data_IF_202588552153
#
_entry.id   IF_202588552153
#
_cell.length_a   1.000
_cell.length_b   1.000
_cell.length_c   1.000
_cell.angle_alpha   90.00
_cell.angle_beta   90.00
_cell.angle_gamma   90.00
#
_symmetry.space_group_name_H-M   'P 1'
#
loop_
_entity.id
_entity.type
_entity.pdbx_description
1 polymer ?
#
# COMPACT_ATOMS: atom_id res chain seq x y z
N UNK A 1 22.05 19.02 33.93
CA UNK A 1 20.53 19.06 33.38
C UNK A 1 20.26 17.99 32.20
N UNK A 2 21.08 18.05 31.27
CA UNK A 2 21.56 17.50 29.95
C UNK A 2 21.84 16.05 30.32
N UNK A 3 22.83 16.12 31.21
CA UNK A 3 23.71 14.34 31.56
C UNK A 3 22.46 13.79 32.38
N UNK A 4 21.96 13.85 32.99
CA UNK A 4 21.07 13.33 33.56
C UNK A 4 19.91 12.64 32.85
N UNK A 5 19.39 12.69 31.80
CA UNK A 5 18.61 12.40 30.81
C UNK A 5 19.28 11.79 29.80
N UNK A 6 20.46 11.40 29.58
CA UNK A 6 21.43 10.79 28.83
C UNK A 6 21.17 9.18 28.44
N UNK A 7 19.72 8.52 29.00
CA UNK A 7 19.49 7.42 28.86
C UNK A 7 18.01 7.13 28.26
N UNK A 8 17.69 8.41 28.03
CA UNK A 8 17.06 8.98 26.80
C UNK A 8 16.73 9.66 25.30
N UNK A 9 18.35 9.63 25.29
CA UNK A 9 18.65 10.61 23.83
C UNK A 9 19.29 9.10 23.41
N UNK A 10 18.70 9.54 21.63
CA UNK A 10 19.34 9.03 20.54
C UNK A 10 20.85 9.66 20.40
N UNK A 11 22.17 9.63 20.86
CA UNK A 11 23.33 10.23 20.24
C UNK A 11 23.77 10.08 18.62
N UNK A 12 23.17 11.00 17.74
CA UNK A 12 23.35 10.62 17.22
C UNK A 12 25.31 11.46 16.41
N UNK A 13 26.31 11.05 15.77
CA UNK A 13 27.42 11.58 15.75
C UNK A 13 27.66 12.58 14.94
N UNK A 14 26.80 11.91 13.58
CA UNK A 14 27.07 13.42 12.53
C UNK A 14 25.82 12.92 11.71
N UNK A 15 25.52 13.56 10.72
CA UNK A 15 24.51 13.69 9.60
C UNK A 15 25.56 13.80 8.16
N UNK A 16 25.17 13.24 7.22
CA UNK A 16 26.36 13.14 6.07
C UNK A 16 24.61 12.97 4.64
N UNK A 17 25.21 14.60 3.73
CA UNK A 17 24.03 14.11 2.72
C UNK A 17 22.88 14.91 2.73
N UNK A 18 22.24 15.56 3.78
CA UNK A 18 21.72 16.88 3.96
C UNK A 18 21.83 17.33 2.76
N UNK A 19 20.54 17.77 1.72
CA UNK A 19 19.99 18.56 0.86
C UNK A 19 19.64 19.82 1.36
N UNK A 20 19.71 20.84 0.43
CA UNK A 20 19.03 22.12 1.32
C UNK A 20 18.48 22.73 -0.26
N UNK A 21 17.71 22.11 -0.31
CA UNK A 21 16.46 21.77 -1.80
C UNK A 21 14.99 22.84 -1.19
N UNK A 22 15.16 22.96 0.26
CA UNK A 22 14.23 23.91 0.59
C UNK A 22 12.67 22.87 0.30
N UNK A 23 12.74 21.86 0.16
CA UNK A 23 11.94 20.82 -0.31
C UNK A 23 11.21 19.81 0.11
N UNK A 24 10.27 19.02 0.44
CA UNK A 24 9.78 17.82 0.92
C UNK A 24 10.16 16.61 0.24
N UNK A 25 10.82 16.56 -0.71
CA UNK A 25 11.53 15.75 -1.35
C UNK A 25 12.55 14.88 -0.87
N UNK A 26 13.72 15.26 -0.24
CA UNK A 26 14.26 14.26 0.59
C UNK A 26 14.07 14.05 1.95
N UNK A 27 13.24 14.35 2.24
CA UNK A 27 12.48 14.12 4.08
C UNK A 27 11.90 13.10 3.22
N UNK A 28 10.98 12.75 1.89
CA UNK A 28 9.87 11.81 1.78
C UNK A 28 10.94 10.74 0.97
N UNK A 29 11.67 10.98 0.36
CA UNK A 29 12.52 9.89 -0.34
C UNK A 29 13.76 9.31 -0.12
N UNK A 30 14.49 10.27 0.89
CA UNK A 30 15.52 10.12 1.34
C UNK A 30 16.98 10.20 0.27
N UNK A 31 16.91 10.89 -0.78
CA UNK A 31 17.87 11.22 -1.95
C UNK A 31 17.27 12.50 -2.55
N UNK A 32 18.33 12.97 -3.44
CA UNK A 32 18.63 14.10 -4.31
C UNK A 32 17.43 13.80 -5.82
N UNK A 33 17.19 14.83 -5.51
CA UNK A 33 16.31 15.49 -7.04
C UNK A 33 16.28 14.74 -7.78
N UNK A 34 17.71 14.86 -8.24
CA UNK A 34 18.53 14.83 -9.49
C UNK A 34 18.45 12.67 -10.14
N UNK A 35 18.76 12.57 -8.76
CA UNK A 35 18.46 10.82 -8.36
C UNK A 35 17.69 10.01 -9.47
N UNK A 36 17.77 8.83 -10.20
CA UNK A 36 17.18 8.55 -10.92
C UNK A 36 15.53 9.45 -11.80
N UNK A 37 16.10 10.37 -12.33
CA UNK A 37 15.24 11.09 -12.65
C UNK A 37 14.61 11.02 -14.14
N UNK A 38 15.51 9.88 -14.84
CA UNK A 38 15.27 9.57 -15.97
C UNK A 38 14.19 8.47 -15.82
N UNK A 39 14.50 7.76 -14.72
CA UNK A 39 12.87 7.01 -14.65
C UNK A 39 12.15 7.25 -13.98
N UNK A 40 11.92 8.52 -13.79
CA UNK A 40 10.97 8.83 -12.45
C UNK A 40 10.96 9.33 -11.37
N UNK A 41 12.49 9.00 -11.34
CA UNK A 41 12.85 9.44 -9.74
C UNK A 41 13.13 8.85 -8.74
N UNK A 42 13.53 8.76 -7.26
CA UNK A 42 12.99 8.16 -6.14
C UNK A 42 11.59 8.36 -5.57
N UNK A 43 10.97 7.11 -4.98
CA UNK A 43 9.65 6.72 -4.83
C UNK A 43 9.90 7.72 -3.22
N UNK A 44 8.93 8.07 -2.51
CA UNK A 44 8.40 8.62 -1.11
C UNK A 44 8.21 6.81 -0.72
N UNK A 45 8.93 6.68 0.78
CA UNK A 45 8.86 5.85 1.62
C UNK A 45 7.60 5.36 2.11
N UNK A 46 6.38 6.24 1.66
CA UNK A 46 5.20 5.71 1.79
C UNK A 46 4.93 5.22 0.32
N UNK A 47 5.19 5.45 -0.61
CA UNK A 47 4.65 4.55 -1.66
C UNK A 47 5.39 2.91 -2.24
N UNK A 48 6.61 3.50 -1.27
CA UNK A 48 7.36 1.75 -0.93
C UNK A 48 7.04 0.99 -0.03
N UNK A 49 6.01 1.62 0.92
CA UNK A 49 5.70 0.71 1.83
C UNK A 49 4.17 0.49 1.50
N UNK A 50 3.53 1.16 0.54
CA UNK A 50 2.03 0.47 -0.30
C UNK A 50 2.46 -0.45 -0.79
N UNK A 51 3.88 -0.52 -1.89
CA UNK A 51 3.76 -1.48 -2.69
C UNK A 51 4.01 -2.65 -2.02
N UNK A 52 4.98 -2.80 -0.77
CA UNK A 52 5.36 -4.11 0.46
C UNK A 52 4.24 -4.54 0.80
N UNK A 53 3.31 -3.46 1.46
CA UNK A 53 1.98 -4.27 2.40
C UNK A 53 0.97 -4.10 1.88
N UNK A 54 0.78 -3.28 0.69
CA UNK A 54 -0.71 -2.93 0.22
C UNK A 54 -1.58 -2.78 1.67
N UNK A 55 -2.79 -2.66 0.80
CA UNK A 55 -3.76 -2.04 1.80
C UNK A 55 -4.38 -3.37 2.57
N UNK A 56 -4.87 -2.59 4.38
CA UNK A 56 -4.92 -3.26 5.00
C UNK A 56 -6.89 -3.17 5.46
N UNK A 57 -7.50 -4.35 5.21
CA UNK A 57 -9.17 -3.63 6.33
C UNK A 57 -9.69 -2.28 5.23
N UNK A 58 -9.50 -2.37 3.87
CA UNK A 58 -10.18 -1.16 2.63
C UNK A 58 -9.49 -0.13 3.33
N UNK A 59 -8.17 0.63 4.43
CA UNK A 59 -7.60 1.38 4.43
C UNK A 59 -6.72 1.47 3.17
N UNK A 60 -6.53 3.16 2.80
CA UNK A 60 -5.53 3.35 2.00
C UNK A 60 -4.12 2.95 2.41
N UNK A 61 -3.23 2.28 1.93
CA UNK A 61 -1.50 1.53 2.26
C UNK A 61 -0.61 2.86 2.33
N UNK A 62 -0.88 4.19 1.96
CA UNK A 62 -0.09 5.16 2.06
C UNK A 62 -1.20 6.31 2.42
N UNK A 63 -1.14 7.54 3.69
CA UNK A 63 -2.18 9.07 3.55
C UNK A 63 -0.86 9.75 3.41
N UNK A 64 -1.03 10.68 2.43
CA UNK A 64 0.27 11.82 2.28
C UNK A 64 -0.74 13.11 2.52
N UNK A 65 0.12 14.10 3.05
CA UNK A 65 -0.43 15.20 2.93
C UNK A 65 0.31 16.23 1.92
N UNK A 66 1.59 16.55 1.70
CA UNK A 66 2.43 17.34 0.86
C UNK A 66 2.69 16.02 -0.12
N UNK A 67 3.60 16.38 -1.03
CA UNK A 67 4.59 15.64 -1.73
C UNK A 67 3.51 14.56 -2.54
N UNK A 68 3.97 13.72 -3.55
CA UNK A 68 3.12 12.34 -4.43
C UNK A 68 4.27 11.85 -5.03
N UNK A 69 5.29 11.64 -4.42
CA UNK A 69 6.53 10.80 -5.16
C UNK A 69 6.37 9.52 -5.16
N UNK A 70 5.64 8.98 -6.47
CA UNK A 70 5.64 7.70 -6.56
C UNK A 70 7.40 6.84 -7.29
N UNK A 71 7.66 8.34 -8.14
CA UNK A 71 9.09 7.70 -8.21
C UNK A 71 8.93 7.06 -9.69
N UNK A 72 9.87 5.83 -9.74
CA UNK A 72 10.18 4.88 -10.92
C UNK A 72 8.71 3.58 -10.08
N UNK A 73 8.14 3.84 -8.95
CA UNK A 73 7.00 3.09 -9.11
C UNK A 73 5.56 4.32 -9.92
N UNK A 74 4.80 3.12 -10.13
CA UNK A 74 3.79 3.31 -11.06
C UNK A 74 2.86 4.35 -9.97
N UNK A 75 2.56 5.26 -10.70
CA UNK A 75 0.71 6.13 -10.09
C UNK A 75 -0.24 5.27 -9.25
N UNK A 76 -0.29 4.64 -9.44
CA UNK A 76 -0.94 3.54 -8.41
C UNK A 76 -0.77 2.97 -6.85
N UNK A 77 0.77 3.28 -6.42
CA UNK A 77 1.22 3.87 -5.46
C UNK A 77 1.32 5.11 -4.75
N UNK A 78 0.72 5.81 -5.37
CA UNK A 78 0.46 7.28 -4.97
C UNK A 78 -0.35 7.46 -3.45
N UNK A 79 -0.06 8.32 -2.74
CA UNK A 79 -0.33 9.18 -1.45
C UNK A 79 -2.54 9.13 -1.49
N UNK A 80 -3.06 8.76 -1.08
CA UNK A 80 -4.38 8.90 -0.49
C UNK A 80 -4.28 10.62 0.15
N UNK A 81 -4.87 11.42 -0.24
CA UNK A 81 -4.70 12.84 0.07
C UNK A 81 -6.27 13.09 0.36
N UNK A 82 -6.25 13.31 1.91
CA UNK A 82 -7.84 13.62 1.91
C UNK A 82 -7.99 15.06 1.82
N UNK A 83 -9.62 15.48 1.24
CA UNK A 83 -10.00 16.64 0.89
C UNK A 83 -10.82 17.25 1.90
N UNK A 84 -11.46 16.46 3.16
CA UNK A 84 -12.01 17.01 4.11
C UNK A 84 -13.42 16.81 4.22
N UNK A 85 -13.63 15.98 2.41
CA UNK A 85 -14.74 15.65 2.46
C UNK A 85 -15.10 13.62 1.96
N UNK A 86 -13.67 13.58 1.73
CA UNK A 86 -13.79 11.92 1.60
C UNK A 86 -13.36 10.71 2.25
N UNK A 87 -13.70 10.79 3.90
CA UNK A 87 -13.95 10.09 4.93
C UNK A 87 -15.20 10.16 5.78
N UNK A 88 -15.54 10.64 4.82
CA UNK A 88 -17.44 10.65 5.46
C UNK A 88 -17.79 9.46 5.47
N UNK A 89 -18.25 8.60 6.39
CA UNK A 89 -19.06 7.46 6.42
C UNK A 89 -20.81 7.98 6.17
N UNK A 90 -20.70 7.57 4.77
CA UNK A 90 -22.04 7.48 4.00
C UNK A 90 -23.33 7.39 5.28
N UNK A 91 -23.79 8.23 5.53
CA UNK A 91 -25.34 7.71 6.86
C UNK A 91 -25.99 6.69 6.79
N UNK A 92 -25.99 5.73 5.33
CA UNK A 92 -26.86 5.00 4.91
C UNK A 92 -26.25 4.04 4.79
N UNK A 93 -24.09 3.64 4.61
CA UNK A 93 -23.99 3.11 5.30
C UNK A 93 -23.21 2.78 6.74
N UNK A 94 -24.31 1.61 7.47
CA UNK A 94 -23.50 1.26 8.76
C UNK A 94 -22.75 0.16 8.88
N UNK A 95 -21.75 0.36 9.78
CA UNK A 95 -21.22 -1.39 10.15
C UNK A 95 -21.29 -2.26 9.60
N UNK A 96 -22.62 -2.53 9.93
CA UNK A 96 -23.23 -3.87 9.89
C UNK A 96 -23.17 -4.26 8.36
N UNK A 97 -23.75 -3.10 7.40
CA UNK A 97 -23.94 -3.55 6.08
C UNK A 97 -22.29 -3.46 5.56
N UNK A 98 -21.05 -2.32 5.83
CA UNK A 98 -19.90 -3.22 5.73
C UNK A 98 -19.56 -4.54 5.68
N UNK A 99 -19.83 -4.91 7.10
CA UNK A 99 -19.75 -7.03 7.53
C UNK A 99 -20.07 -7.60 6.65
N UNK A 100 -21.36 -6.99 5.90
CA UNK A 100 -22.11 -7.81 5.29
C UNK A 100 -21.43 -8.36 3.65
N UNK A 101 -21.21 -6.78 3.68
CA UNK A 101 -20.16 -7.05 1.97
C UNK A 101 -19.24 -7.60 1.87
N UNK A 102 -18.27 -7.23 2.90
CA UNK A 102 -16.55 -8.11 3.39
C UNK A 102 -17.26 -9.88 3.25
N UNK A 103 -18.67 -9.92 3.84
CA UNK A 103 -18.62 -11.25 4.12
C UNK A 103 -19.01 -12.00 3.02
N UNK A 104 -19.96 -11.44 2.31
CA UNK A 104 -20.45 -11.38 1.04
C UNK A 104 -19.20 -11.88 -0.27
N UNK A 105 -18.30 -11.10 -0.06
CA UNK A 105 -17.14 -11.12 -0.55
C UNK A 105 -16.52 -12.28 -0.59
N UNK A 106 -15.98 -12.57 0.99
CA UNK A 106 -15.18 -14.26 1.37
C UNK A 106 -15.90 -15.23 0.93
N UNK A 107 -17.90 -15.34 0.92
CA UNK A 107 -18.41 -15.99 0.10
C UNK A 107 -18.06 -16.58 -1.31
N UNK A 108 -18.18 -15.38 -2.14
CA UNK A 108 -17.63 -15.62 -3.18
C UNK A 108 -16.56 -15.93 -3.68
N UNK A 109 -15.24 -15.37 -2.98
CA UNK A 109 -13.98 -16.19 -2.86
C UNK A 109 -13.91 -17.65 -2.79
N UNK A 110 -14.73 -18.02 -1.81
CA UNK A 110 -15.15 -19.38 -1.46
C UNK A 110 -15.66 -19.96 -2.33
N UNK A 111 -16.59 -19.76 -3.14
CA UNK A 111 -17.31 -20.24 -3.70
C UNK A 111 -16.65 -20.40 -5.76
N UNK A 112 -15.90 -19.25 -5.51
CA UNK A 112 -15.32 -19.47 -6.87
C UNK A 112 -13.76 -20.70 -6.76
N UNK A 113 -13.63 -20.34 -5.33
CA UNK A 113 -12.42 -21.62 -4.67
C UNK A 113 -12.70 -23.25 -5.35
N UNK A 114 -13.89 -23.47 -4.96
CA UNK A 114 -14.48 -24.75 -4.77
C UNK A 114 -14.90 -25.00 -6.44
N UNK A 115 -15.33 -24.28 -7.14
CA UNK A 115 -15.58 -23.84 -8.38
C UNK A 115 -14.55 -24.61 -8.95
N UNK A 116 -13.41 -23.94 -8.70
CA UNK A 116 -11.50 -23.96 -9.53
C UNK A 116 -11.34 -25.05 -8.72
N UNK A 117 -11.51 -26.10 -7.78
CA UNK A 117 -10.72 -27.22 -7.60
C UNK A 117 -11.99 -28.22 -7.81
N UNK A 118 -13.10 -28.19 -8.17
CA UNK A 118 -14.01 -29.21 -8.79
C UNK A 118 -14.20 -29.31 -10.12
N UNK A 119 -13.86 -27.77 -10.51
CA UNK A 119 -13.50 -28.23 -12.38
C UNK A 119 -12.50 -28.66 -12.33
N UNK A 120 -11.05 -28.68 -11.94
CA UNK A 120 -10.25 -29.66 -12.12
C UNK A 120 -10.19 -30.85 -12.13
N UNK A 121 -11.41 -31.08 -11.36
CA UNK A 121 -11.69 -32.74 -10.53
C UNK A 121 -12.71 -33.73 -12.14
N UNK A 122 -13.64 -32.24 -12.44
CA UNK A 122 -14.67 -32.93 -13.27
C UNK A 122 -13.90 -33.10 -14.77
N UNK A 123 -12.83 -31.96 -14.77
CA UNK A 123 -12.23 -32.53 -16.64
C UNK A 123 -11.20 -33.47 -16.43
N UNK A 124 -10.93 -33.76 -15.45
CA UNK A 124 -9.83 -35.24 -15.23
C UNK A 124 -11.42 -36.54 -15.28
N UNK A 125 -12.25 -36.23 -15.21
CA UNK A 125 -13.41 -37.91 -15.29
C UNK A 125 -14.19 -37.26 -16.67
N UNK A 126 -14.32 -36.51 -17.06
CA UNK A 126 -14.61 -35.86 -18.44
C UNK A 126 -13.69 -36.37 -19.68
N UNK A 127 -13.24 -37.14 -19.32
CA UNK A 127 -11.80 -38.00 -20.43
C UNK A 127 -12.35 -39.28 -20.71
N UNK A 128 -13.22 -40.23 -21.00
CA UNK A 128 -13.65 -41.80 -21.08
C UNK A 128 -12.49 -41.90 -22.68
N UNK A 129 -11.50 -42.35 -22.03
CA UNK A 129 -10.67 -43.23 -23.59
C UNK A 129 -11.34 -43.89 -24.23
N UNK A 130 -11.27 -43.82 -25.73
CA UNK A 130 -11.45 -44.30 -26.98
C UNK A 130 -10.62 -45.35 -26.69
N UNK A 131 -10.57 -46.81 -26.40
CA UNK A 131 -10.20 -47.86 -26.59
C UNK A 131 -9.53 -47.92 -28.25
N UNK A 132 -8.65 -48.56 -28.10
CA UNK A 132 -7.72 -49.02 -29.00
C UNK A 132 -6.61 -49.06 -29.15
#
# INVERSE_FOLDING_TARGET
>A
MLAQAADKYAIIRSLTGSIADHSDYPTQTGFPRGDLQSMGGRPSIGSVAARLHGSTGGAPPFVGYNGSYTGYLSSVFKPYKPQGGELKLNNTLTANRLQSRTDLLVGLDRLRRDVDHTGHMLALDAYPSPGR
#
